data_IF_742836788673
#
_entry.id   IF_742836788673
#
_cell.length_a   1.000
_cell.length_b   1.000
_cell.length_c   1.000
_cell.angle_alpha   90.00
_cell.angle_beta   90.00
_cell.angle_gamma   90.00
#
_symmetry.space_group_name_H-M   'P 1'
#
loop_
_entity.id
_entity.type
_entity.pdbx_description
1 polymer ?
#
# COMPACT_ATOMS: atom_id res chain seq x y z
N UNK A 1 -5.04 -17.02 -8.39
CA UNK A 1 -4.32 -17.72 -7.52
C UNK A 1 -5.64 -17.76 -6.24
N UNK A 2 -5.57 -16.52 -5.70
CA UNK A 2 -7.16 -16.55 -4.56
C UNK A 2 -8.39 -16.65 -5.39
N UNK A 3 -8.15 -16.50 -6.24
CA UNK A 3 -9.84 -16.53 -6.95
C UNK A 3 -10.20 -17.40 -8.16
N UNK A 4 -9.30 -17.88 -7.97
CA UNK A 4 -8.94 -19.51 -8.57
C UNK A 4 -8.80 -20.42 -7.61
N UNK A 5 -8.67 -20.68 -6.38
CA UNK A 5 -8.85 -21.63 -5.70
C UNK A 5 -7.84 -22.00 -5.02
N UNK A 6 -6.53 -21.44 -6.15
CA UNK A 6 -5.08 -22.42 -5.71
C UNK A 6 -4.24 -21.97 -4.56
N UNK A 7 -4.84 -20.80 -3.93
CA UNK A 7 -4.26 -20.17 -2.46
C UNK A 7 -5.11 -19.71 -1.90
N UNK A 8 -5.53 -20.02 -0.44
CA UNK A 8 -6.38 -19.75 0.85
C UNK A 8 -6.44 -18.38 0.54
N UNK A 9 -5.22 -17.63 1.43
CA UNK A 9 -4.84 -16.51 1.46
C UNK A 9 -3.56 -15.58 1.00
N UNK A 10 -3.32 -14.71 1.26
CA UNK A 10 -2.09 -13.59 1.75
C UNK A 10 -2.26 -12.72 2.13
N UNK A 11 -0.82 -11.87 2.33
CA UNK A 11 -1.02 -10.50 3.14
C UNK A 11 -0.61 -9.99 2.78
N UNK A 12 -1.20 -8.81 2.55
CA UNK A 12 -1.01 -7.64 1.73
C UNK A 12 -0.37 -6.60 2.47
N UNK A 13 0.55 -5.79 1.81
CA UNK A 13 1.81 -4.83 2.17
C UNK A 13 1.35 -3.87 1.38
N UNK A 14 0.67 -2.47 1.66
CA UNK A 14 0.29 -1.14 1.11
C UNK A 14 1.66 -0.71 0.45
N UNK A 15 1.44 -1.11 -0.91
CA UNK A 15 2.74 -0.10 -1.77
C UNK A 15 3.07 1.50 -1.41
N UNK A 16 1.87 1.84 -1.43
CA UNK A 16 1.30 3.09 -1.53
C UNK A 16 2.22 4.14 0.38
N UNK A 17 1.66 3.23 0.99
CA UNK A 17 2.30 3.89 2.20
C UNK A 17 3.89 3.30 2.61
N UNK A 18 4.09 2.20 2.00
CA UNK A 18 5.82 2.49 1.63
C UNK A 18 6.56 3.48 1.23
N UNK A 19 6.03 3.67 -0.22
CA UNK A 19 6.35 5.28 -0.79
C UNK A 19 6.49 6.59 0.00
N UNK A 20 5.24 6.54 0.25
CA UNK A 20 4.88 7.94 0.55
C UNK A 20 5.65 8.37 2.16
N UNK A 21 4.93 7.51 3.54
CA UNK A 21 5.29 7.76 4.38
C UNK A 21 6.70 8.00 5.05
N UNK A 22 7.92 6.94 3.94
CA UNK A 22 9.09 7.52 4.32
C UNK A 22 9.43 8.94 3.72
N UNK A 23 8.72 9.14 2.26
CA UNK A 23 9.03 10.37 1.74
C UNK A 23 8.75 11.45 2.79
N UNK A 24 7.25 11.31 3.55
CA UNK A 24 7.00 12.48 4.48
C UNK A 24 7.88 12.61 5.44
N UNK A 25 8.38 11.47 6.15
CA UNK A 25 9.35 11.15 7.36
C UNK A 25 10.55 11.87 7.56
N UNK A 26 11.36 11.82 6.24
CA UNK A 26 12.61 12.46 5.44
C UNK A 26 12.32 13.86 5.33
N UNK A 27 10.96 14.50 5.09
CA UNK A 27 10.46 15.89 4.58
C UNK A 27 10.66 16.25 5.81
N UNK A 28 10.02 15.95 7.46
CA UNK A 28 9.40 16.34 8.60
C UNK A 28 10.61 16.24 9.10
N UNK A 29 11.93 15.26 9.45
CA UNK A 29 13.00 15.38 10.35
C UNK A 29 14.15 16.31 9.19
N UNK A 30 13.66 16.84 7.87
CA UNK A 30 14.31 17.90 7.44
C UNK A 30 13.74 19.40 8.06
N UNK A 31 12.65 19.13 7.98
CA UNK A 31 12.33 20.69 8.14
C UNK A 31 12.52 20.88 9.65
N UNK A 32 12.32 20.15 10.68
CA UNK A 32 12.42 20.28 12.01
C UNK A 32 14.27 19.95 12.63
N UNK A 33 14.86 20.39 11.46
CA UNK A 33 16.17 20.32 12.02
C UNK A 33 16.68 18.75 13.17
N UNK A 34 16.03 18.03 12.12
CA UNK A 34 15.82 16.57 13.25
C UNK A 34 15.18 16.05 14.34
N UNK A 35 14.51 16.85 15.24
CA UNK A 35 13.60 17.54 16.02
C UNK A 35 12.46 16.04 15.79
N UNK A 36 12.25 15.71 14.80
CA UNK A 36 11.13 14.69 14.28
C UNK A 36 12.05 13.96 14.08
N UNK A 37 12.38 12.48 14.22
CA UNK A 37 12.92 11.38 14.24
C UNK A 37 12.32 10.27 13.39
N UNK A 38 12.90 9.65 12.16
CA UNK A 38 11.52 8.62 11.19
C UNK A 38 11.20 7.81 12.44
N UNK A 39 9.76 7.14 11.98
CA UNK A 39 9.34 6.52 13.20
C UNK A 39 9.25 4.63 12.73
N UNK A 40 9.36 3.41 13.08
CA UNK A 40 9.00 2.81 12.33
C UNK A 40 7.37 2.51 12.59
N UNK A 41 7.19 2.02 11.06
CA UNK A 41 5.56 2.31 10.72
C UNK A 41 5.13 1.17 9.89
N UNK A 42 4.28 0.46 10.34
CA UNK A 42 3.63 -0.28 10.01
C UNK A 42 3.20 -0.24 8.77
N UNK A 43 3.28 -0.78 7.59
CA UNK A 43 1.79 -0.54 6.56
C UNK A 43 1.25 -1.11 5.91
N UNK A 44 0.52 -2.53 6.30
CA UNK A 44 -0.23 -3.23 6.69
C UNK A 44 0.03 -4.35 7.47
N UNK A 45 -1.45 -4.85 7.73
CA UNK A 45 -1.26 -6.18 8.56
C UNK A 45 -2.98 -6.92 8.15
N UNK A 46 -3.26 -6.60 6.83
CA UNK A 46 -4.43 -7.06 6.17
C UNK A 46 -4.38 -8.70 5.37
N UNK A 47 -5.30 -9.06 5.86
CA UNK A 47 -5.21 -10.62 5.01
C UNK A 47 -5.86 -10.51 3.86
N UNK A 48 -5.81 -10.81 3.07
CA UNK A 48 -6.68 -11.11 1.80
C UNK A 48 -6.82 -12.32 1.01
N UNK A 49 -8.41 -12.57 1.32
CA UNK A 49 -9.13 -13.92 1.04
C UNK A 49 -10.11 -14.37 0.40
N UNK A 50 -10.83 -15.70 0.07
CA UNK A 50 -11.77 -15.40 -0.64
C UNK A 50 -12.71 -14.76 -0.62
N UNK A 51 -12.55 -14.13 0.55
CA UNK A 51 -14.42 -13.05 0.58
C UNK A 51 -13.96 -11.81 0.62
N UNK A 52 -12.91 -11.75 0.22
CA UNK A 52 -12.38 -9.93 0.12
C UNK A 52 -11.23 -9.35 -1.18
N UNK A 53 -10.69 -10.94 -1.97
CA UNK A 53 -10.05 -10.59 -3.00
C UNK A 53 -10.82 -9.85 -4.26
N UNK A 54 -12.01 -9.49 -4.14
CA UNK A 54 -12.39 -8.90 -5.35
C UNK A 54 -12.07 -7.11 -5.13
N UNK A 55 -12.32 -7.08 -3.81
CA UNK A 55 -11.30 -5.52 -3.71
C UNK A 55 -10.30 -4.86 -4.07
N UNK A 56 -9.05 -6.14 -4.49
CA UNK A 56 -7.85 -5.92 -4.63
C UNK A 56 -7.55 -6.24 -6.51
N UNK A 57 -8.83 -6.99 -6.69
CA UNK A 57 -8.83 -6.94 -8.17
C UNK A 57 -9.73 -5.87 -9.21
N UNK A 58 -10.49 -5.49 -8.34
CA UNK A 58 -11.22 -3.68 -9.13
C UNK A 58 -9.81 -2.91 -9.72
N UNK A 59 -10.12 -2.48 -10.82
CA UNK A 59 -9.26 -1.71 -11.60
C UNK A 59 -9.27 -0.13 -10.83
N UNK A 60 -8.09 0.40 -10.84
CA UNK A 60 -7.86 1.82 -10.37
C UNK A 60 -6.78 2.53 -11.01
N UNK A 61 -7.31 3.45 -11.16
CA UNK A 61 -6.10 4.57 -12.05
C UNK A 61 -4.94 4.70 -11.02
N UNK A 62 -4.72 4.21 -9.73
CA UNK A 62 -3.61 4.72 -8.93
C UNK A 62 -2.87 2.81 -8.70
N UNK A 63 -3.64 2.20 -9.55
CA UNK A 63 -3.18 0.88 -9.64
C UNK A 63 -2.19 0.23 -10.54
N UNK A 64 -2.18 1.15 -11.66
CA UNK A 64 -0.97 0.66 -12.68
C UNK A 64 -2.25 -0.18 -13.69
N UNK A 65 -3.32 -0.51 -13.10
CA UNK A 65 -4.66 -1.32 -13.91
C UNK A 65 -5.31 -0.62 -15.14
N UNK A 66 -5.02 0.59 -15.61
CA UNK A 66 -5.40 1.14 -16.41
C UNK A 66 -5.14 1.95 -16.97
N UNK A 67 -4.60 2.45 -18.90
CA UNK A 67 -4.39 3.27 -19.68
C UNK A 67 -4.14 5.04 -19.43
N UNK A 68 -5.65 5.07 -18.59
CA UNK A 68 -6.50 6.30 -18.57
C UNK A 68 -5.92 7.19 -18.01
N UNK A 69 -5.28 7.78 -18.23
CA UNK A 69 -4.62 9.06 -17.23
C UNK A 69 -5.38 9.90 -16.41
N UNK A 70 -5.09 9.53 -14.65
CA UNK A 70 -5.38 10.46 -13.67
C UNK A 70 -5.52 12.19 -14.08
N UNK A 71 -6.94 11.89 -14.24
CA UNK A 71 -8.07 13.54 -14.39
C UNK A 71 -7.57 13.95 -12.65
#
# INVERSE_FOLDING_TARGET
LIASGDMTFTTDQQPYLQGFIPALQIYLYQLSGGAVAPANTDTSLAYVDINNVETYLTPSRFGGSTDVAPE
#
